data_IF_431326940204
#
_entry.id   IF_431326940204
#
_cell.length_a   1.000
_cell.length_b   1.000
_cell.length_c   1.000
_cell.angle_alpha   90.00
_cell.angle_beta   90.00
_cell.angle_gamma   90.00
#
_symmetry.space_group_name_H-M   'P 1'
#
loop_
_entity.id
_entity.type
_entity.pdbx_description
1 polymer ?
#
# COMPACT_ATOMS: atom_id res chain seq x y z
N UNK A 1 -10.76 -10.41 -2.12
CA UNK A 1 -10.32 -10.71 -0.73
C UNK A 1 -10.47 -8.95 -0.11
N UNK A 2 -10.47 -9.08 1.30
CA UNK A 2 -10.32 -7.78 2.15
C UNK A 2 -10.32 -8.07 3.40
N UNK A 3 -10.72 -7.25 4.13
CA UNK A 3 -10.94 -7.05 5.73
C UNK A 3 -11.72 -6.62 6.44
N UNK A 4 -12.34 -6.99 7.30
CA UNK A 4 -12.85 -6.43 8.41
C UNK A 4 -12.51 -5.98 9.34
N UNK A 5 -12.28 -5.09 9.50
CA UNK A 5 -11.84 -3.84 10.91
C UNK A 5 -12.89 -3.28 12.00
N UNK A 6 -12.40 -3.96 13.02
CA UNK A 6 -13.28 -3.49 14.16
C UNK A 6 -13.05 -2.20 14.88
N UNK A 7 -13.21 -0.76 14.67
CA UNK A 7 -12.43 0.06 14.81
C UNK A 7 -13.82 1.16 14.99
N UNK A 8 -13.70 2.36 15.75
CA UNK A 8 -14.46 3.26 16.22
C UNK A 8 -13.88 4.24 15.42
N UNK A 9 -14.87 4.74 14.15
CA UNK A 9 -14.18 5.49 13.40
C UNK A 9 -15.44 6.87 13.26
N UNK A 10 -15.22 7.75 12.97
CA UNK A 10 -15.99 9.30 12.86
C UNK A 10 -16.35 9.77 11.48
N UNK A 11 -17.47 9.66 11.02
CA UNK A 11 -17.55 10.29 9.64
C UNK A 11 -17.93 11.44 9.61
N UNK A 12 -17.42 12.37 8.78
CA UNK A 12 -17.69 13.92 8.43
C UNK A 12 -19.01 14.63 8.89
N UNK A 13 -19.84 13.80 8.95
CA UNK A 13 -21.28 14.26 9.09
C UNK A 13 -21.82 14.01 10.53
N UNK A 14 -21.37 13.77 11.42
CA UNK A 14 -21.35 13.20 13.02
C UNK A 14 -21.55 11.80 13.70
N UNK A 15 -21.52 10.90 12.01
CA UNK A 15 -22.05 9.72 12.56
C UNK A 15 -20.90 8.76 13.11
N UNK A 16 -20.94 7.96 13.67
CA UNK A 16 -19.66 7.05 14.54
C UNK A 16 -20.17 5.49 13.84
N UNK A 17 -18.90 4.65 12.97
CA UNK A 17 -19.10 3.32 12.71
C UNK A 17 -18.22 2.53 13.78
N UNK A 18 -18.64 1.68 13.99
CA UNK A 18 -17.83 0.55 15.06
C UNK A 18 -16.66 -0.28 14.43
N UNK A 19 -17.29 -0.40 12.88
CA UNK A 19 -16.19 -1.78 11.95
C UNK A 19 -17.12 -0.94 10.82
N UNK A 20 -15.65 -1.81 9.39
CA UNK A 20 -15.38 -0.97 8.53
C UNK A 20 -15.29 -1.92 7.22
N UNK A 21 -15.45 -2.35 6.16
CA UNK A 21 -14.67 -3.03 5.29
C UNK A 21 -13.71 -2.93 4.23
N UNK A 22 -12.72 -2.84 4.18
CA UNK A 22 -11.06 -2.40 3.51
C UNK A 22 -10.91 -3.70 2.65
N UNK A 23 -10.65 -2.91 1.22
CA UNK A 23 -10.09 -3.86 0.06
C UNK A 23 -9.09 -3.24 -0.72
N UNK A 24 -8.18 -3.67 -1.19
CA UNK A 24 -7.55 -3.41 -1.98
C UNK A 24 -8.32 -2.87 -3.70
N UNK A 25 -7.60 -1.52 -3.76
CA UNK A 25 -7.84 -1.44 -5.26
C UNK A 25 -7.13 -2.05 -6.43
N UNK A 26 -7.76 -3.09 -7.05
CA UNK A 26 -6.59 -3.19 -7.98
C UNK A 26 -5.78 -2.91 -9.27
N UNK A 27 -6.61 -1.97 -9.79
CA UNK A 27 -6.22 -1.28 -10.39
C UNK A 27 -5.30 -0.40 -10.24
N UNK A 28 -4.97 0.07 -9.01
CA UNK A 28 -4.51 1.44 -8.22
C UNK A 28 -2.82 0.65 -7.74
N UNK A 29 -2.48 -0.60 -8.10
CA UNK A 29 -1.23 -1.04 -7.86
C UNK A 29 -0.12 -0.51 -8.70
N UNK A 30 0.87 -0.37 -7.97
CA UNK A 30 2.04 0.25 -9.25
C UNK A 30 3.61 -0.29 -8.61
N UNK A 31 4.05 -0.39 -9.49
CA UNK A 31 5.33 -1.26 -9.11
C UNK A 31 6.42 -0.03 -9.86
N UNK A 32 7.80 0.79 -9.14
CA UNK A 32 8.52 1.82 -9.47
C UNK A 32 9.79 1.21 -9.23
N UNK A 33 10.83 1.02 -10.41
CA UNK A 33 12.13 0.62 -10.00
C UNK A 33 13.07 1.71 -9.93
N UNK A 34 13.90 2.32 -9.05
CA UNK A 34 14.67 3.06 -8.44
C UNK A 34 15.98 2.78 -8.55
N UNK A 35 17.06 3.68 -9.15
CA UNK A 35 18.36 3.08 -8.95
C UNK A 35 19.10 4.56 -9.46
N UNK A 36 20.03 4.72 -8.18
CA UNK A 36 20.60 6.32 -8.04
C UNK A 36 22.08 5.87 -9.34
N UNK A 37 22.46 6.84 -9.26
CA UNK A 37 23.71 7.12 -9.98
C UNK A 37 24.43 7.89 -9.69
N UNK A 38 25.90 8.21 -9.68
CA UNK A 38 26.95 8.26 -8.73
C UNK A 38 28.21 8.36 -9.98
N UNK A 39 28.43 9.78 -9.94
CA UNK A 39 29.75 10.11 -10.39
C UNK A 39 31.18 9.77 -9.46
N UNK A 40 32.05 9.29 -9.44
CA UNK A 40 33.53 9.39 -9.01
C UNK A 40 34.25 9.97 -9.83
N UNK A 41 35.10 11.24 -9.24
CA UNK A 41 36.16 11.33 -9.75
C UNK A 41 37.21 10.87 -9.82
N UNK A 42 38.07 10.06 -10.39
CA UNK A 42 39.58 9.30 -9.63
C UNK A 42 40.97 9.88 -10.00
N UNK A 43 41.90 10.31 -9.05
CA UNK A 43 42.79 10.64 -9.57
C UNK A 43 43.54 10.61 -10.51
N UNK A 44 43.58 10.00 -11.39
CA UNK A 44 44.16 9.70 -12.56
C UNK A 44 43.38 11.04 -14.00
N UNK A 45 42.43 11.42 -13.27
CA UNK A 45 41.38 12.56 -14.19
C UNK A 45 40.24 12.12 -14.64
N UNK A 46 40.17 10.89 -14.63
CA UNK A 46 38.74 10.03 -15.14
C UNK A 46 37.63 10.13 -14.35
N UNK A 47 36.48 9.70 -14.59
CA UNK A 47 35.03 9.55 -14.23
C UNK A 47 34.88 8.03 -14.19
N UNK A 48 34.15 7.72 -12.95
CA UNK A 48 33.15 6.75 -12.81
C UNK A 48 32.12 6.30 -12.34
N UNK A 49 31.19 6.03 -13.15
CA UNK A 49 29.93 5.81 -13.10
C UNK A 49 29.55 4.94 -11.82
N UNK A 50 29.39 5.22 -10.77
CA UNK A 50 29.02 3.70 -9.82
C UNK A 50 27.00 4.16 -9.82
N UNK A 51 26.84 2.79 -10.15
CA UNK A 51 25.52 2.09 -9.82
C UNK A 51 24.94 2.03 -8.71
N UNK A 52 24.14 2.80 -7.55
CA UNK A 52 23.62 2.23 -6.37
C UNK A 52 22.50 0.73 -6.44
N UNK A 53 22.49 -0.05 -5.57
CA UNK A 53 21.95 -1.15 -5.65
C UNK A 53 20.26 -0.56 -5.83
N UNK A 54 19.76 -1.34 -6.73
CA UNK A 54 18.15 -1.20 -7.65
C UNK A 54 17.05 -1.34 -6.30
N UNK A 55 16.46 -0.01 -6.11
CA UNK A 55 15.31 0.17 -4.95
C UNK A 55 13.86 -0.17 -5.93
N UNK A 56 13.13 -1.05 -5.09
CA UNK A 56 11.30 -1.25 -6.11
C UNK A 56 10.84 -0.12 -4.41
N UNK A 57 9.84 0.49 -5.29
CA UNK A 57 8.59 0.47 -4.44
C UNK A 57 7.39 0.13 -5.44
N UNK A 58 6.57 -0.13 -4.17
CA UNK A 58 5.22 -0.97 -4.28
C UNK A 58 4.11 0.30 -3.80
N UNK A 59 3.66 0.74 -4.67
CA UNK A 59 2.26 1.68 -3.87
C UNK A 59 1.34 0.95 -4.45
N UNK A 60 0.28 1.37 -3.79
CA UNK A 60 -1.42 1.07 -3.80
C UNK A 60 -2.43 1.36 -3.00
N UNK A 61 -3.46 1.44 -3.53
CA UNK A 61 -4.47 2.59 -2.88
C UNK A 61 -5.49 0.90 -2.07
N UNK A 62 -5.83 1.38 -1.02
CA UNK A 62 -7.34 0.94 -0.06
C UNK A 62 -8.42 1.38 -0.43
N UNK A 63 -9.43 0.93 -0.56
CA UNK A 63 -10.84 1.65 0.07
C UNK A 63 -11.71 0.73 0.52
N UNK A 64 -12.23 1.72 1.56
CA UNK A 64 -13.36 1.15 2.79
C UNK A 64 -14.45 1.51 2.55
N UNK A 65 -15.64 0.74 3.15
CA UNK A 65 -16.65 1.09 2.81
C UNK A 65 -17.26 0.31 4.33
N UNK A 66 -18.64 1.00 4.53
CA UNK A 66 -19.11 0.81 6.16
C UNK A 66 -19.46 -0.63 5.89
N UNK A 67 -19.77 -1.52 5.17
CA UNK A 67 -19.41 -3.06 5.12
C UNK A 67 -19.20 -3.89 3.68
N UNK A 68 -19.42 -5.00 3.87
CA UNK A 68 -18.94 -5.56 2.44
C UNK A 68 -20.04 -6.00 1.61
N UNK A 69 -21.62 -5.96 2.61
CA UNK A 69 -22.88 -5.56 1.65
C UNK A 69 -22.45 -4.37 1.08
N UNK A 70 -22.51 -3.57 1.88
CA UNK A 70 -22.36 -1.98 1.12
C UNK A 70 -21.41 -2.08 -0.22
N UNK A 71 -19.98 -2.81 -0.02
CA UNK A 71 -19.59 -2.79 -1.67
C UNK A 71 -20.16 -2.79 -2.53
N UNK A 72 -20.47 -4.80 -2.12
CA UNK A 72 -21.00 -5.46 -2.84
C UNK A 72 -22.51 -5.11 -3.84
N UNK A 73 -23.02 -4.16 -3.07
CA UNK A 73 -24.24 -3.55 -3.46
C UNK A 73 -23.95 -2.05 -4.16
N UNK A 74 -22.98 -1.59 -4.35
CA UNK A 74 -22.00 -0.69 -5.28
C UNK A 74 -22.89 1.09 -4.56
N UNK A 75 -22.77 0.88 -3.12
CA UNK A 75 -23.00 1.96 -2.41
C UNK A 75 -21.40 2.81 -2.32
N UNK A 76 -21.43 4.12 -1.87
CA UNK A 76 -20.28 5.06 -2.04
C UNK A 76 -19.43 4.62 -0.92
N UNK A 77 -18.10 4.76 -1.32
CA UNK A 77 -17.09 4.48 0.33
C UNK A 77 -17.00 5.61 1.22
N UNK A 78 -16.03 5.32 1.87
CA UNK A 78 -16.11 5.87 3.20
C UNK A 78 -15.00 6.80 3.41
N UNK A 79 -13.55 6.07 2.82
CA UNK A 79 -12.31 6.37 3.04
C UNK A 79 -11.27 5.75 1.77
N UNK A 80 -10.18 6.02 1.71
CA UNK A 80 -9.27 5.77 0.48
C UNK A 80 -7.74 5.72 2.01
N UNK A 81 -7.00 4.93 1.48
CA UNK A 81 -5.65 4.86 2.02
C UNK A 81 -4.78 4.31 1.82
N UNK A 82 -3.93 5.09 1.53
CA UNK A 82 -2.43 4.79 0.46
C UNK A 82 -1.53 4.06 1.03
N UNK A 83 -0.87 2.96 0.57
CA UNK A 83 -0.07 2.35 1.14
C UNK A 83 1.41 2.03 0.00
N UNK A 84 2.80 2.55 1.04
CA UNK A 84 3.81 2.61 -0.04
C UNK A 84 5.07 1.20 0.75
N UNK A 85 5.51 0.72 0.15
CA UNK A 85 6.39 -0.31 0.35
C UNK A 85 7.94 -0.27 -0.49
N UNK A 86 9.03 0.29 0.43
CA UNK A 86 10.25 -0.12 -0.51
C UNK A 86 10.92 -1.50 -0.13
N UNK A 87 11.28 -2.06 -1.25
CA UNK A 87 11.80 -3.62 -1.42
C UNK A 87 12.98 -3.33 -2.33
N UNK A 88 14.27 -4.12 -1.51
CA UNK A 88 15.65 -4.06 -1.77
C UNK A 88 15.59 -4.76 -3.16
N UNK A 89 14.84 -5.90 -3.36
CA UNK A 89 15.19 -6.72 -4.67
C UNK A 89 13.63 -6.56 -5.06
N UNK A 90 13.56 -6.62 -6.58
CA UNK A 90 11.67 -6.79 -7.45
C UNK A 90 11.14 -7.77 -6.56
N UNK A 91 9.87 -7.84 -6.00
CA UNK A 91 8.73 -8.04 -5.25
C UNK A 91 8.66 -9.79 -6.00
N UNK A 92 9.21 -10.79 -4.92
CA UNK A 92 8.63 -12.40 -5.50
C UNK A 92 7.53 -12.71 -4.65
N UNK A 93 6.90 -13.71 -5.23
CA UNK A 93 5.54 -14.07 -4.76
C UNK A 93 4.47 -13.11 -5.01
N UNK A 94 3.13 -13.27 -4.12
CA UNK A 94 2.19 -12.75 -4.40
C UNK A 94 2.29 -11.32 -3.91
N UNK A 95 1.98 -10.13 -4.51
CA UNK A 95 2.18 -8.60 -4.57
C UNK A 95 0.65 -8.42 -3.10
N UNK A 96 -0.56 -9.13 -3.63
CA UNK A 96 -1.29 -8.73 -2.53
C UNK A 96 -1.42 -9.23 -1.32
N UNK A 97 -0.57 -10.22 -1.07
CA UNK A 97 -0.61 -10.57 0.23
C UNK A 97 0.92 -9.41 0.83
N UNK A 98 2.04 -8.89 0.01
CA UNK A 98 2.62 -7.96 1.14
C UNK A 98 1.82 -6.85 1.27
N UNK A 99 1.01 -6.31 -0.06
CA UNK A 99 0.04 -5.13 0.52
C UNK A 99 -0.65 -5.45 1.99
N UNK A 100 -1.48 -6.58 1.51
CA UNK A 100 -2.38 -6.77 3.31
C UNK A 100 -1.48 -6.75 4.15
N UNK A 101 -0.41 -7.67 4.30
CA UNK A 101 0.57 -7.21 5.72
C UNK A 101 1.01 -6.35 5.91
N UNK A 102 1.12 -5.02 4.95
CA UNK A 102 1.51 -3.82 5.73
C UNK A 102 0.85 -2.90 5.95
N UNK A 103 -0.84 -3.37 5.81
CA UNK A 103 -1.56 -2.78 5.66
C UNK A 103 -2.04 -3.60 7.53
N UNK A 104 -1.89 -4.50 7.82
CA UNK A 104 -2.01 -4.86 9.01
C UNK A 104 -1.47 -4.31 9.79
N UNK A 105 -0.22 -4.23 9.78
CA UNK A 105 0.85 -3.84 10.43
C UNK A 105 0.08 -2.19 11.25
N UNK A 106 -0.76 -1.79 10.79
CA UNK A 106 -1.43 -0.28 11.16
C UNK A 106 -3.17 -0.93 11.60
N UNK A 107 -3.11 -2.12 11.97
CA UNK A 107 -4.42 -2.46 12.33
C UNK A 107 -4.56 -3.33 13.79
N UNK A 108 -5.25 -3.21 14.58
CA UNK A 108 -5.26 -3.68 15.98
C UNK A 108 -6.18 -5.24 15.57
N UNK A 109 -7.38 -4.80 15.52
CA UNK A 109 -8.52 -5.68 15.48
C UNK A 109 -9.13 -5.84 13.71
N UNK A 110 -8.68 -7.29 12.97
CA UNK A 110 -9.63 -7.60 12.26
C UNK A 110 -9.41 -8.68 11.56
N UNK A 111 -10.27 -9.19 10.67
CA UNK A 111 -10.80 -10.55 10.45
C UNK A 111 -10.43 -10.61 9.09
N UNK A 112 -10.13 -11.57 8.30
CA UNK A 112 -10.38 -11.59 6.77
C UNK A 112 -11.77 -12.07 6.23
N UNK A 113 -11.87 -11.48 5.41
CA UNK A 113 -13.08 -11.10 4.90
C UNK A 113 -13.54 -11.73 3.09
#
# INVERSE_FOLDING_TARGET
MGLTVTEQVQLGVGLTINSYYISLNENDIRIKRRQDRNFIHTKEGGHKEVLGAPKFRVEASFTSWISKAARDAGKGDIGRRHISLELDAAPTGNIYTLLYNKLKEGLTNYVDA
#
